data_IF_618134244567
#
_entry.id   IF_618134244567
#
_cell.length_a   1.000
_cell.length_b   1.000
_cell.length_c   1.000
_cell.angle_alpha   90.00
_cell.angle_beta   90.00
_cell.angle_gamma   90.00
#
_symmetry.space_group_name_H-M   'P 1'
#
loop_
_entity.id
_entity.type
_entity.pdbx_description
1 polymer ?
#
# COMPACT_ATOMS: atom_id res chain seq x y z
N UNK A 1 10.75 -0.05 12.53
CA UNK A 1 10.16 -1.56 12.36
C UNK A 1 9.12 -2.35 11.77
N UNK A 2 7.91 -0.98 12.07
CA UNK A 2 6.18 -1.31 12.12
C UNK A 2 5.96 -1.89 10.66
N UNK A 3 6.54 -0.83 9.02
CA UNK A 3 6.45 -1.31 8.31
C UNK A 3 6.84 -2.15 7.59
N UNK A 4 8.21 -2.84 8.12
CA UNK A 4 9.03 -4.19 7.66
C UNK A 4 8.04 -5.51 7.97
N UNK A 5 7.12 -4.97 9.41
CA UNK A 5 6.68 -6.36 10.15
C UNK A 5 5.68 -6.29 9.16
N UNK A 6 4.54 -5.70 8.82
CA UNK A 6 3.47 -5.44 7.42
C UNK A 6 3.80 -6.19 6.60
N UNK A 7 4.73 -6.14 5.89
CA UNK A 7 5.29 -6.49 5.05
C UNK A 7 5.37 -8.18 4.55
N UNK A 8 5.97 -7.94 5.70
CA UNK A 8 6.46 -10.01 5.70
C UNK A 8 5.69 -10.38 6.39
N UNK A 9 4.90 -11.44 5.76
CA UNK A 9 3.73 -12.50 6.12
C UNK A 9 3.80 -13.78 5.73
N UNK A 10 2.96 -15.02 5.79
CA UNK A 10 2.77 -16.27 5.29
C UNK A 10 2.55 -15.70 4.38
N UNK A 11 1.25 -14.76 3.40
CA UNK A 11 0.89 -14.67 2.01
C UNK A 11 1.65 -14.16 1.50
N UNK A 12 3.29 -13.74 1.62
CA UNK A 12 4.11 -13.54 0.58
C UNK A 12 5.04 -14.76 0.40
N UNK A 13 5.33 -15.63 1.43
CA UNK A 13 5.34 -17.10 1.20
C UNK A 13 4.53 -17.74 0.24
N UNK A 14 3.59 -17.84 0.57
CA UNK A 14 1.90 -18.84 -0.46
C UNK A 14 1.97 -17.97 -1.54
N UNK A 15 2.07 -16.82 -1.86
CA UNK A 15 1.77 -16.11 -2.86
C UNK A 15 2.95 -16.53 -3.89
N UNK A 16 4.02 -16.44 -3.23
CA UNK A 16 5.33 -16.68 -4.33
C UNK A 16 5.26 -18.36 -4.64
N UNK A 17 5.10 -19.00 -3.80
CA UNK A 17 4.75 -20.82 -4.27
C UNK A 17 3.61 -20.96 -5.28
N UNK A 18 2.09 -20.23 -5.13
CA UNK A 18 1.46 -20.12 -6.52
C UNK A 18 1.59 -19.02 -7.66
N UNK A 19 2.31 -18.78 -7.73
CA UNK A 19 3.14 -17.85 -8.77
C UNK A 19 3.98 -18.63 -9.57
N UNK A 20 4.77 -19.43 -8.71
CA UNK A 20 5.56 -20.16 -9.69
C UNK A 20 5.17 -21.58 -9.78
N UNK A 21 4.35 -22.01 -9.10
CA UNK A 21 3.26 -23.24 -9.05
C UNK A 21 2.34 -23.14 -10.79
N UNK A 22 1.86 -21.91 -11.04
CA UNK A 22 1.07 -21.69 -11.98
C UNK A 22 1.74 -20.70 -12.95
N UNK A 23 2.74 -19.97 -12.81
CA UNK A 23 3.26 -19.30 -13.89
C UNK A 23 4.99 -19.89 -13.98
N UNK A 24 4.72 -21.28 -13.74
CA UNK A 24 6.52 -21.46 -13.86
C UNK A 24 7.52 -20.82 -13.76
N UNK A 25 8.63 -21.34 -13.37
CA UNK A 25 10.35 -20.71 -13.06
C UNK A 25 10.30 -19.30 -13.73
N UNK A 26 9.69 -19.38 -14.81
CA UNK A 26 10.28 -17.50 -15.46
C UNK A 26 8.87 -16.70 -14.53
N UNK A 27 8.20 -16.72 -13.41
CA UNK A 27 7.67 -15.66 -12.73
C UNK A 27 8.46 -15.13 -12.10
N UNK A 28 9.59 -15.97 -11.50
CA UNK A 28 10.48 -15.22 -10.74
C UNK A 28 11.23 -13.92 -11.73
N UNK A 29 11.81 -13.79 -12.70
CA UNK A 29 11.28 -12.81 -13.32
C UNK A 29 10.76 -11.26 -13.41
N UNK A 30 9.40 -11.79 -13.23
CA UNK A 30 8.55 -11.23 -13.02
C UNK A 30 8.33 -10.20 -12.10
N UNK A 31 8.12 -10.93 -11.06
CA UNK A 31 8.29 -10.65 -9.51
C UNK A 31 9.29 -9.68 -8.89
N UNK A 32 10.74 -9.85 -9.71
CA UNK A 32 12.02 -8.99 -9.79
C UNK A 32 11.40 -7.58 -10.33
N UNK A 33 10.75 -7.45 -11.54
CA UNK A 33 10.42 -6.46 -12.04
C UNK A 33 9.48 -5.61 -11.18
N UNK A 34 8.45 -5.75 -11.37
CA UNK A 34 7.21 -5.74 -10.58
C UNK A 34 7.97 -5.50 -9.00
N UNK A 35 8.79 -5.68 -8.33
CA UNK A 35 9.01 -5.61 -7.26
C UNK A 35 10.10 -4.30 -7.17
N UNK A 36 10.61 -4.02 -8.52
CA UNK A 36 11.90 -3.13 -8.82
C UNK A 36 10.60 -1.77 -9.07
N UNK A 37 9.40 -1.89 -9.72
CA UNK A 37 8.82 -1.04 -10.17
C UNK A 37 7.92 -0.48 -8.68
N UNK A 38 7.36 -0.96 -8.41
CA UNK A 38 6.82 -1.08 -6.88
C UNK A 38 7.55 -0.52 -6.01
N UNK A 39 8.63 -0.71 -5.42
CA UNK A 39 9.75 0.60 -4.91
C UNK A 39 9.64 1.71 -5.71
N UNK A 40 9.90 2.13 -6.83
CA UNK A 40 9.58 3.41 -7.15
C UNK A 40 8.47 4.26 -6.96
N UNK A 41 7.21 3.29 -6.72
CA UNK A 41 5.93 4.17 -6.98
C UNK A 41 5.49 4.19 -5.24
N UNK A 42 6.26 3.09 -4.51
CA UNK A 42 6.42 3.50 -2.70
C UNK A 42 7.28 4.30 -2.37
N UNK A 43 8.33 4.57 -3.03
CA UNK A 43 8.85 6.20 -2.75
C UNK A 43 8.38 7.40 -2.98
N UNK A 44 7.71 7.55 -4.42
CA UNK A 44 7.01 8.54 -4.24
C UNK A 44 5.67 8.51 -3.48
N UNK A 45 5.09 7.82 -3.12
CA UNK A 45 4.06 7.54 -1.97
C UNK A 45 4.21 8.39 -0.70
N UNK A 46 5.94 7.43 -0.22
CA UNK A 46 6.55 8.06 0.62
C UNK A 46 6.45 9.56 1.10
N UNK A 47 7.42 9.93 -0.35
CA UNK A 47 7.74 11.33 -0.53
C UNK A 47 6.51 12.47 -0.35
N UNK A 48 5.38 11.63 -1.05
CA UNK A 48 4.25 12.48 -0.93
C UNK A 48 3.64 13.01 0.32
N UNK A 49 3.31 11.34 0.94
CA UNK A 49 2.38 11.44 2.52
C UNK A 49 3.36 12.18 3.48
N UNK A 50 4.82 12.10 3.71
CA UNK A 50 5.97 13.68 4.50
C UNK A 50 5.63 14.76 3.87
N UNK A 51 5.50 15.41 2.56
CA UNK A 51 5.34 16.95 2.35
C UNK A 51 3.67 17.12 2.53
N UNK A 52 1.99 16.78 2.68
CA UNK A 52 1.36 16.71 2.74
C UNK A 52 0.69 16.52 4.07
N UNK A 53 1.63 15.49 5.05
CA UNK A 53 1.11 15.46 6.46
C UNK A 53 0.58 16.50 7.37
N UNK A 54 -0.25 16.44 7.89
CA UNK A 54 -0.61 16.95 8.95
C UNK A 54 -0.70 16.52 10.18
N UNK A 55 -0.10 17.29 11.28
CA UNK A 55 -0.48 16.93 12.41
C UNK A 55 -1.57 17.65 13.12
N UNK A 56 -2.20 16.56 13.36
CA UNK A 56 -3.28 17.30 14.52
C UNK A 56 -2.94 17.89 15.76
N UNK A 57 -3.82 18.55 16.75
CA UNK A 57 -3.45 19.56 17.50
C UNK A 57 -3.05 18.87 18.55
N UNK A 58 -3.79 17.48 18.93
CA UNK A 58 -3.03 16.61 19.80
C UNK A 58 -1.81 15.45 19.62
N UNK A 59 -1.34 15.96 18.05
CA UNK A 59 -0.06 15.79 18.27
C UNK A 59 -0.09 14.03 17.21
N UNK A 60 -1.21 14.02 16.52
CA UNK A 60 -1.16 12.57 15.92
C UNK A 60 -1.13 13.27 14.58
N UNK A 61 -0.04 12.41 14.08
CA UNK A 61 -0.02 12.56 12.76
C UNK A 61 -0.51 11.94 11.89
N UNK A 62 -1.64 12.30 10.83
CA UNK A 62 -2.04 11.77 9.62
C UNK A 62 -1.14 12.25 8.71
N UNK A 63 -0.92 10.96 7.78
CA UNK A 63 -0.11 11.14 6.49
C UNK A 63 -1.07 9.95 5.89
N UNK A 64 -0.90 10.24 4.02
CA UNK A 64 -1.22 9.61 3.42
C UNK A 64 -2.15 9.88 1.91
N UNK A 65 -2.14 8.86 1.26
CA UNK A 65 -2.73 9.31 0.23
C UNK A 65 -4.06 9.80 -0.33
N UNK A 66 -4.81 9.60 0.94
CA UNK A 66 -6.07 10.65 1.05
C UNK A 66 -5.81 12.16 1.37
N UNK A 67 -4.68 12.54 1.86
CA UNK A 67 -4.12 13.80 2.41
C UNK A 67 -3.49 14.59 1.08
N UNK A 68 -2.73 13.80 0.34
CA UNK A 68 -2.15 14.58 -0.59
C UNK A 68 -2.87 14.83 -1.92
N UNK A 69 -4.10 14.01 -2.27
CA UNK A 69 -5.79 13.99 -3.02
C UNK A 69 -6.25 15.42 -2.89
N UNK A 70 -6.81 15.59 -1.14
CA UNK A 70 -7.10 16.45 -1.31
C UNK A 70 -6.46 18.10 -1.55
N UNK A 71 -5.36 18.09 -0.72
CA UNK A 71 -4.39 19.47 -0.90
C UNK A 71 -3.60 19.77 -1.87
N UNK A 72 -3.08 18.51 -2.59
CA UNK A 72 -2.60 18.50 -3.87
C UNK A 72 -2.93 18.34 -4.80
N UNK A 73 -3.85 18.11 -5.47
CA UNK A 73 -4.87 17.71 -6.54
C UNK A 73 -6.15 18.60 -6.84
N UNK A 74 -6.44 19.45 -5.66
CA UNK A 74 -7.44 20.35 -5.22
C UNK A 74 -8.82 19.70 -4.83
N UNK A 75 -10.00 20.80 -5.05
CA UNK A 75 -11.10 20.21 -4.23
C UNK A 75 -11.91 19.34 -4.94
N UNK A 76 -11.72 19.54 -6.32
CA UNK A 76 -12.73 18.42 -7.44
C UNK A 76 -11.94 17.30 -7.35
N UNK A 77 -10.91 16.79 -6.67
CA UNK A 77 -10.82 15.34 -6.98
C UNK A 77 -10.91 14.43 -5.37
N UNK A 78 -11.88 15.17 -4.31
CA UNK A 78 -12.43 14.78 -3.47
C UNK A 78 -13.14 13.49 -3.00
N UNK A 79 -14.17 13.10 -4.62
CA UNK A 79 -14.61 11.87 -4.96
C UNK A 79 -13.96 10.90 -5.07
N UNK A 80 -12.32 10.42 -5.41
CA UNK A 80 -11.52 9.97 -5.85
C UNK A 80 -10.54 9.56 -4.41
N UNK A 81 -10.29 11.03 -3.59
CA UNK A 81 -9.87 10.57 -2.44
C UNK A 81 -10.68 9.66 -1.67
N UNK A 82 -12.10 9.72 -1.20
CA UNK A 82 -12.82 9.06 -0.79
C UNK A 82 -13.10 8.02 -0.77
N UNK A 83 -13.14 7.90 -2.04
CA UNK A 83 -13.27 6.30 -3.20
C UNK A 83 -11.68 5.45 -2.37
N UNK A 84 -10.66 6.10 -2.73
CA UNK A 84 -9.32 5.32 -1.88
C UNK A 84 -9.43 5.32 -0.37
N UNK A 85 -9.70 5.92 -0.27
CA UNK A 85 -9.64 5.83 1.33
C UNK A 85 -10.90 4.70 1.81
N UNK A 86 -11.93 3.90 1.50
CA UNK A 86 -12.98 3.41 1.11
C UNK A 86 -12.59 2.25 0.97
N UNK A 87 -11.89 2.12 -0.72
CA UNK A 87 -10.89 0.53 -0.88
C UNK A 87 -10.27 0.42 -0.01
N UNK A 88 -9.19 1.35 0.54
CA UNK A 88 -7.88 0.88 1.27
C UNK A 88 -8.35 0.56 2.81
N UNK A 89 -9.87 0.78 3.18
CA UNK A 89 -10.46 0.29 4.64
C UNK A 89 -11.21 -1.00 4.33
N UNK A 90 -11.54 -1.78 3.10
CA UNK A 90 -11.72 -2.62 2.42
C UNK A 90 -10.89 -3.98 2.86
N UNK A 91 -9.64 -3.52 1.54
CA UNK A 91 -8.62 -4.39 1.54
C UNK A 91 -7.74 -4.53 3.29
N UNK A 92 -7.74 -3.35 3.82
CA UNK A 92 -7.31 -4.08 5.26
C UNK A 92 -7.53 -4.64 5.90
N UNK A 93 -9.34 -5.02 5.75
CA UNK A 93 -9.68 -5.94 6.48
C UNK A 93 -9.78 -7.02 5.53
N UNK A 94 -9.90 -6.99 4.70
CA UNK A 94 -9.67 -8.28 3.60
C UNK A 94 -8.02 -9.08 3.66
N UNK A 95 -6.94 -7.98 3.32
CA UNK A 95 -5.49 -8.63 3.46
C UNK A 95 -4.71 -8.48 4.31
N UNK A 96 -5.25 -8.06 5.53
CA UNK A 96 -4.51 -7.40 6.71
C UNK A 96 -5.08 -8.97 7.90
N UNK A 97 -6.49 -8.89 7.94
CA UNK A 97 -7.01 -9.59 9.12
C UNK A 97 -7.25 -11.12 8.74
N UNK A 98 -8.48 -11.49 7.36
CA UNK A 98 -9.22 -12.62 7.24
C UNK A 98 -7.87 -13.71 6.51
N UNK A 99 -6.99 -12.87 5.66
CA UNK A 99 -5.33 -13.92 4.92
C UNK A 99 -4.72 -14.24 6.12
N UNK A 100 -3.76 -13.43 6.69
CA UNK A 100 -3.19 -14.08 8.21
C UNK A 100 -4.01 -14.90 8.91
N UNK A 101 -5.44 -14.48 9.59
CA UNK A 101 -6.01 -15.57 10.63
C UNK A 101 -6.27 -16.60 10.20
N UNK A 102 -5.99 -17.35 8.85
CA UNK A 102 -6.35 -18.65 8.20
C UNK A 102 -4.86 -19.46 7.98
#
# INVERSE_FOLDING_TARGET
TTALSATVGIGNIAGVAIAIHWGGPGALFWMWVTAFLGMATKFSEVTLAQKYREVDAVGTVAGGPMYYIEKGLGPSWKPMAIFFAAMLAFTAFLTGNAVQAN
#
